data_IF_477431451646
#
_entry.id   IF_477431451646
#
_cell.length_a   1.000
_cell.length_b   1.000
_cell.length_c   1.000
_cell.angle_alpha   90.00
_cell.angle_beta   90.00
_cell.angle_gamma   90.00
#
_symmetry.space_group_name_H-M   'P 1'
#
loop_
_entity.id
_entity.type
_entity.pdbx_description
1 polymer ?
#
# COMPACT_ATOMS: atom_id res chain seq x y z
N UNK A 1 -8.34 -18.03 -76.10
CA UNK A 1 -9.00 -17.09 -74.71
C UNK A 1 -7.70 -15.57 -74.82
N UNK A 2 -8.18 -14.40 -74.92
CA UNK A 2 -7.17 -12.94 -75.35
C UNK A 2 -7.66 -12.51 -74.12
N UNK A 3 -7.06 -13.04 -72.62
CA UNK A 3 -7.13 -12.31 -71.43
C UNK A 3 -6.48 -10.75 -71.73
N UNK A 4 -7.27 -9.92 -71.60
CA UNK A 4 -7.13 -7.74 -72.12
C UNK A 4 -6.31 -8.03 -70.80
N UNK A 5 -5.23 -7.43 -71.21
CA UNK A 5 -4.31 -6.50 -70.61
C UNK A 5 -4.98 -5.54 -69.10
N UNK A 6 -5.89 -4.83 -69.69
CA UNK A 6 -6.77 -4.39 -68.28
C UNK A 6 -7.18 -5.28 -67.33
N UNK A 7 -7.81 -6.85 -67.68
CA UNK A 7 -8.10 -7.42 -66.65
C UNK A 7 -6.59 -8.03 -65.42
N UNK A 8 -5.68 -8.17 -66.41
CA UNK A 8 -4.64 -8.17 -65.56
C UNK A 8 -4.14 -7.18 -64.41
N UNK A 9 -4.14 -5.76 -65.11
CA UNK A 9 -3.97 -4.87 -64.17
C UNK A 9 -5.28 -4.60 -62.96
N UNK A 10 -6.12 -4.85 -63.28
CA UNK A 10 -7.42 -4.57 -62.19
C UNK A 10 -7.07 -5.82 -61.20
N UNK A 11 -6.45 -7.11 -61.76
CA UNK A 11 -6.45 -8.00 -60.34
C UNK A 11 -5.22 -7.46 -59.72
N UNK A 12 -4.16 -7.05 -60.68
CA UNK A 12 -2.57 -6.82 -59.85
C UNK A 12 -3.05 -5.56 -58.92
N UNK A 13 -3.86 -4.24 -59.10
CA UNK A 13 -4.32 -3.74 -58.43
C UNK A 13 -4.76 -4.04 -56.90
N UNK A 14 -5.99 -4.98 -56.73
CA UNK A 14 -6.50 -5.42 -55.63
C UNK A 14 -5.72 -6.25 -54.94
N UNK A 15 -4.22 -6.70 -54.98
CA UNK A 15 -3.71 -7.08 -54.51
C UNK A 15 -2.71 -6.35 -53.49
N UNK A 16 -2.82 -5.18 -53.49
CA UNK A 16 -1.95 -4.35 -53.10
C UNK A 16 -2.83 -3.29 -52.30
N UNK A 17 -3.53 -3.82 -52.21
CA UNK A 17 -4.75 -3.50 -50.69
C UNK A 17 -4.47 -4.14 -49.46
N UNK A 18 -3.34 -4.40 -48.71
CA UNK A 18 -2.67 -4.69 -47.38
C UNK A 18 -3.05 -3.70 -46.06
N UNK A 19 -4.03 -4.01 -45.32
CA UNK A 19 -4.76 -3.32 -44.48
C UNK A 19 -3.46 -3.22 -43.39
N UNK A 20 -3.03 -1.99 -43.14
CA UNK A 20 -2.79 -1.56 -42.27
C UNK A 20 -2.97 -1.67 -40.47
N UNK A 21 -2.79 -3.14 -40.36
CA UNK A 21 -3.83 -3.50 -39.12
C UNK A 21 -3.10 -2.25 -37.94
N UNK A 22 -3.85 -1.87 -37.37
CA UNK A 22 -3.72 -0.63 -35.88
C UNK A 22 -2.39 -1.22 -35.12
N UNK A 23 -1.28 -0.99 -35.17
CA UNK A 23 0.08 -1.55 -34.38
C UNK A 23 -0.49 -1.35 -32.80
N UNK A 24 -1.17 -1.92 -32.36
CA UNK A 24 -0.90 -1.84 -30.42
C UNK A 24 0.16 -1.41 -29.78
N UNK A 25 0.86 -0.59 -29.42
CA UNK A 25 1.93 -0.27 -29.46
C UNK A 25 2.42 -1.37 -28.27
N UNK A 26 3.54 -2.05 -28.41
CA UNK A 26 3.74 -3.24 -27.46
C UNK A 26 3.73 -2.24 -26.10
N UNK A 27 3.27 -2.51 -24.80
CA UNK A 27 3.56 -2.20 -23.54
C UNK A 27 4.92 -2.02 -23.18
N UNK A 28 5.32 -0.65 -22.49
CA UNK A 28 6.45 -0.87 -22.37
C UNK A 28 6.68 -1.57 -21.06
N UNK A 29 7.73 -2.84 -21.27
CA UNK A 29 8.40 -3.63 -20.44
C UNK A 29 8.84 -2.90 -19.34
N UNK A 30 8.03 -3.01 -17.69
CA UNK A 30 8.16 -2.59 -16.67
C UNK A 30 9.19 -3.69 -16.38
N UNK A 31 10.72 -3.10 -15.32
CA UNK A 31 10.60 -4.20 -14.35
C UNK A 31 10.10 -5.53 -13.41
N UNK A 32 9.68 -6.22 -13.25
CA UNK A 32 9.24 -7.28 -12.52
C UNK A 32 9.77 -7.23 -11.35
N UNK A 33 9.11 -5.87 -9.93
CA UNK A 33 9.70 -6.50 -8.66
C UNK A 33 8.99 -7.52 -8.06
N UNK A 34 9.67 -8.79 -8.01
CA UNK A 34 9.38 -9.73 -7.08
C UNK A 34 10.30 -9.67 -5.67
N UNK A 35 9.40 -9.69 -4.86
CA UNK A 35 9.83 -10.13 -3.76
C UNK A 35 9.57 -11.47 -3.01
N UNK A 36 10.52 -12.02 -2.14
CA UNK A 36 10.84 -12.96 -1.42
C UNK A 36 9.05 -12.99 -0.41
N UNK A 37 8.58 -14.10 -0.07
CA UNK A 37 7.11 -14.77 0.91
C UNK A 37 8.04 -13.49 2.49
N UNK A 38 7.05 -12.93 2.71
CA UNK A 38 7.39 -12.13 4.31
C UNK A 38 7.08 -13.49 5.46
N UNK A 39 8.10 -13.30 6.26
CA UNK A 39 8.49 -14.20 7.56
C UNK A 39 8.28 -12.93 8.61
N UNK A 40 7.03 -13.59 9.13
CA UNK A 40 7.12 -12.80 10.81
C UNK A 40 7.40 -13.17 11.53
N UNK A 41 8.35 -11.99 12.42
CA UNK A 41 8.49 -12.29 13.95
C UNK A 41 7.64 -11.15 15.19
N UNK A 42 7.53 -12.08 16.41
CA UNK A 42 6.95 -11.12 17.27
C UNK A 42 8.18 -10.01 17.63
N UNK A 43 7.70 -8.72 17.77
CA UNK A 43 8.60 -7.43 18.43
C UNK A 43 7.75 -7.18 19.35
N UNK A 44 8.35 -7.92 20.40
CA UNK A 44 7.89 -8.02 22.08
C UNK A 44 9.01 -6.75 22.86
N UNK A 45 10.16 -6.45 22.51
CA UNK A 45 11.00 -6.25 23.30
C UNK A 45 11.02 -4.39 22.86
N UNK A 46 10.11 -4.21 22.89
CA UNK A 46 10.02 -2.84 22.63
C UNK A 46 10.03 -1.84 24.12
N UNK A 47 11.49 -1.36 24.55
CA UNK A 47 10.91 -0.46 25.52
C UNK A 47 10.22 0.54 26.26
N UNK A 48 9.64 0.76 27.03
CA UNK A 48 8.47 1.28 27.48
C UNK A 48 7.20 1.28 26.23
N UNK A 49 7.02 0.63 25.75
CA UNK A 49 5.57 0.53 24.68
C UNK A 49 4.96 -0.42 25.33
N UNK A 50 3.45 -0.05 25.59
CA UNK A 50 2.24 -1.32 26.15
C UNK A 50 1.11 -1.56 24.94
N UNK A 51 2.63 -1.85 23.81
CA UNK A 51 1.86 -2.92 23.01
C UNK A 51 2.90 -4.00 22.16
N UNK A 52 2.82 -4.21 21.40
CA UNK A 52 3.80 -5.78 20.48
C UNK A 52 2.89 -5.96 19.10
N UNK A 53 3.81 -6.73 18.47
CA UNK A 53 3.11 -6.74 16.96
C UNK A 53 3.94 -7.68 16.30
N UNK A 54 3.46 -8.13 15.05
CA UNK A 54 4.78 -9.09 14.03
C UNK A 54 5.14 -8.41 13.40
N UNK A 55 6.34 -8.22 12.98
CA UNK A 55 6.86 -7.73 11.57
C UNK A 55 7.64 -8.12 10.93
N UNK A 56 7.80 -7.98 9.67
CA UNK A 56 8.53 -8.89 8.68
C UNK A 56 9.57 -8.73 8.90
N UNK A 57 10.76 -9.91 8.37
CA UNK A 57 12.09 -10.14 8.72
C UNK A 57 12.85 -9.31 7.70
N UNK A 58 12.14 -9.11 6.34
CA UNK A 58 12.93 -8.48 5.58
C UNK A 58 12.71 -6.36 6.29
N UNK A 59 12.15 -6.51 7.27
CA UNK A 59 12.04 -4.82 7.67
C UNK A 59 13.14 -4.36 8.56
N UNK A 60 13.88 -3.69 9.03
CA UNK A 60 14.61 -2.96 10.34
C UNK A 60 13.60 -2.30 10.89
N UNK A 61 13.43 -2.67 12.48
CA UNK A 61 12.62 -1.93 13.26
C UNK A 61 13.35 -0.58 14.08
N UNK A 62 13.61 0.16 13.82
CA UNK A 62 13.78 1.69 14.20
C UNK A 62 12.73 2.10 15.41
N UNK A 63 12.99 2.12 16.68
CA UNK A 63 12.02 2.65 17.74
C UNK A 63 12.86 3.95 18.46
N UNK A 64 12.09 5.20 18.81
CA UNK A 64 12.26 6.29 19.23
C UNK A 64 12.05 6.16 20.76
N UNK A 65 13.13 6.73 21.23
CA UNK A 65 13.24 6.03 22.93
C UNK A 65 12.38 6.69 23.92
N UNK A 66 11.55 7.84 23.64
CA UNK A 66 10.26 8.58 24.29
C UNK A 66 9.19 8.33 23.54
N UNK A 67 8.48 8.62 22.97
CA UNK A 67 7.15 8.14 22.14
C UNK A 67 6.59 7.09 22.02
N UNK A 68 7.31 5.75 22.18
CA UNK A 68 6.88 4.70 21.37
C UNK A 68 6.11 4.89 19.87
N UNK A 69 6.90 5.82 19.38
CA UNK A 69 7.41 5.97 18.06
C UNK A 69 8.19 4.75 17.05
N UNK A 70 7.72 3.86 16.26
CA UNK A 70 7.98 2.94 15.76
C UNK A 70 8.35 3.07 13.60
N UNK A 71 9.48 3.36 13.15
CA UNK A 71 9.88 3.47 11.94
C UNK A 71 9.93 1.90 11.71
N UNK A 72 9.60 1.04 10.68
CA UNK A 72 9.42 -0.26 9.95
C UNK A 72 10.21 0.53 8.71
N UNK A 73 11.25 -0.11 8.47
CA UNK A 73 11.97 0.18 6.79
C UNK A 73 11.89 -0.65 6.54
N UNK A 74 11.68 -1.03 5.20
CA UNK A 74 11.67 -1.85 3.85
C UNK A 74 13.02 -1.50 2.89
N UNK A 75 14.16 -1.75 3.26
CA UNK A 75 15.32 -0.74 2.19
C UNK A 75 14.93 -1.07 0.63
N UNK A 76 14.76 -2.20 0.46
CA UNK A 76 14.84 -3.13 -0.68
C UNK A 76 13.47 -2.35 -1.14
N UNK A 77 12.62 -1.89 -0.44
CA UNK A 77 11.55 -1.50 -1.07
C UNK A 77 10.80 0.12 -1.46
N UNK A 78 12.33 1.04 -0.44
CA UNK A 78 12.31 2.24 -0.30
C UNK A 78 11.23 2.95 0.62
N UNK A 79 10.57 2.38 1.24
CA UNK A 79 9.52 2.72 1.65
C UNK A 79 9.85 1.92 3.25
N UNK A 80 8.94 3.11 4.47
CA UNK A 80 8.71 2.81 5.81
C UNK A 80 7.38 3.13 5.98
N UNK A 81 6.88 1.66 7.35
CA UNK A 81 5.62 2.06 7.73
C UNK A 81 5.96 2.81 9.25
N UNK A 82 5.57 4.17 9.26
CA UNK A 82 5.42 4.83 10.31
C UNK A 82 4.40 4.46 11.51
N UNK A 83 4.52 3.82 12.82
CA UNK A 83 3.68 3.44 13.95
C UNK A 83 3.77 4.67 14.77
N UNK A 84 2.84 5.25 15.43
CA UNK A 84 2.85 6.28 16.57
C UNK A 84 1.42 5.67 17.20
N UNK A 85 2.17 5.37 18.53
CA UNK A 85 1.29 5.27 19.84
C UNK A 85 0.73 7.19 20.37
N UNK A 86 -0.20 7.02 20.89
CA UNK A 86 -0.78 7.68 21.80
C UNK A 86 -1.59 7.22 22.98
N UNK A 87 -1.30 7.56 24.03
CA UNK A 87 -2.09 7.20 25.57
C UNK A 87 -3.93 8.35 25.28
N UNK A 88 -4.63 6.93 25.22
CA UNK A 88 -6.33 7.71 25.46
C UNK A 88 -6.88 8.25 27.14
N UNK A 89 -6.87 9.72 26.73
CA UNK A 89 -6.83 10.21 28.16
C UNK A 89 -8.24 11.30 28.04
N UNK A 90 -9.63 10.63 27.96
CA UNK A 90 -10.83 10.94 27.35
C UNK A 90 -10.83 12.16 26.30
N UNK A 91 -9.51 11.77 25.36
CA UNK A 91 -9.28 12.00 24.09
C UNK A 91 -9.33 11.58 22.87
N UNK A 92 -10.42 10.17 23.11
CA UNK A 92 -10.53 9.35 22.34
C UNK A 92 -11.12 9.88 20.75
N UNK A 93 -12.03 10.38 20.68
CA UNK A 93 -13.23 11.39 19.97
C UNK A 93 -12.38 11.86 19.00
N UNK A 94 -10.99 12.95 19.66
CA UNK A 94 -10.47 13.56 18.96
C UNK A 94 -9.17 12.99 17.93
N UNK A 95 -8.68 12.02 18.57
CA UNK A 95 -7.54 11.02 17.74
C UNK A 95 -8.16 10.29 16.77
N UNK A 96 -9.26 9.93 16.98
CA UNK A 96 -9.79 9.16 15.69
C UNK A 96 -10.15 10.10 14.98
N UNK A 97 -11.01 11.45 14.85
CA UNK A 97 -10.70 12.18 14.16
C UNK A 97 -9.51 13.00 13.30
N UNK A 98 -8.80 13.04 13.89
CA UNK A 98 -7.23 13.21 13.62
C UNK A 98 -6.88 12.30 12.83
N UNK A 99 -6.86 11.30 13.18
CA UNK A 99 -6.74 9.68 12.34
C UNK A 99 -6.98 9.76 11.32
N UNK A 100 -8.86 9.95 10.89
CA UNK A 100 -9.74 10.05 9.77
C UNK A 100 -9.42 11.07 9.13
N UNK A 101 -9.37 12.64 9.47
CA UNK A 101 -8.23 13.67 8.55
C UNK A 101 -6.98 13.66 8.25
N UNK A 102 -6.18 12.77 8.55
CA UNK A 102 -5.21 12.41 8.25
C UNK A 102 -5.08 11.88 6.96
N UNK A 103 -6.32 10.62 7.25
CA UNK A 103 -6.32 9.78 5.86
C UNK A 103 -7.07 10.53 4.74
N UNK A 104 -7.65 11.52 4.80
CA UNK A 104 -8.43 12.06 3.86
C UNK A 104 -7.30 13.25 3.42
N UNK A 105 -7.16 13.88 4.11
CA UNK A 105 -5.73 15.32 3.70
C UNK A 105 -5.18 15.06 2.60
N UNK A 106 -4.84 13.53 2.69
CA UNK A 106 -3.15 13.06 2.17
C UNK A 106 -3.69 12.39 0.71
N UNK A 107 -4.68 12.78 0.63
CA UNK A 107 -5.58 11.41 -0.72
C UNK A 107 -6.05 12.79 -1.87
N UNK A 108 -5.56 13.61 -1.81
CA UNK A 108 -6.45 15.23 -2.89
C UNK A 108 -5.84 14.16 -3.98
N UNK A 109 -5.20 13.51 -4.72
CA UNK A 109 -4.76 12.81 -5.73
C UNK A 109 -5.29 11.36 -5.76
N UNK A 110 -6.03 10.77 -4.86
CA UNK A 110 -6.40 9.19 -5.06
C UNK A 110 -7.45 9.18 -5.58
N UNK A 111 -7.88 8.19 -6.28
CA UNK A 111 -8.96 7.64 -6.76
C UNK A 111 -9.96 7.30 -6.07
N UNK A 112 -9.58 6.46 -5.21
CA UNK A 112 -10.27 6.22 -4.35
C UNK A 112 -10.22 5.59 -3.20
N UNK A 113 -10.95 5.80 -1.69
CA UNK A 113 -10.26 4.98 -0.32
C UNK A 113 -11.56 4.26 -0.33
N UNK A 114 -11.15 2.61 0.23
CA UNK A 114 -11.90 2.10 0.94
C UNK A 114 -10.93 1.93 2.08
N UNK A 115 -12.52 1.57 2.92
CA UNK A 115 -12.01 1.71 4.44
C UNK A 115 -13.04 0.11 5.05
N UNK A 116 -12.08 -0.38 5.63
CA UNK A 116 -12.40 -1.85 6.64
C UNK A 116 -12.28 -1.33 8.02
N UNK A 117 -13.64 -1.95 8.55
CA UNK A 117 -13.91 -2.05 9.85
C UNK A 117 -12.95 -3.17 10.48
N UNK A 118 -11.97 -3.04 10.94
CA UNK A 118 -11.45 -4.33 12.52
C UNK A 118 -11.91 -4.31 13.69
N UNK A 119 -12.59 -5.38 14.16
CA UNK A 119 -12.57 -6.02 15.37
C UNK A 119 -11.80 -7.03 15.65
N UNK A 120 -11.34 -7.01 16.62
CA UNK A 120 -10.86 -8.42 17.10
C UNK A 120 -11.28 -8.62 18.66
N UNK A 121 -12.28 -9.16 19.33
CA UNK A 121 -12.84 -9.39 20.97
C UNK A 121 -11.82 -10.05 21.85
N UNK A 122 -11.36 -11.01 21.24
CA UNK A 122 -9.98 -11.64 21.49
C UNK A 122 -9.00 -10.65 22.18
N UNK A 123 -8.11 -10.11 21.30
CA UNK A 123 -7.17 -9.20 21.75
C UNK A 123 -7.65 -7.95 22.07
N UNK A 124 -8.90 -7.60 21.72
CA UNK A 124 -9.62 -6.10 22.69
C UNK A 124 -9.29 -4.89 21.21
N UNK A 125 -8.88 -5.49 20.27
CA UNK A 125 -8.13 -4.55 19.45
C UNK A 125 -9.49 -4.13 18.06
N UNK A 126 -9.49 -2.91 18.03
CA UNK A 126 -10.76 -2.30 17.11
C UNK A 126 -10.10 -1.16 16.65
N UNK A 127 -10.73 -0.59 15.32
CA UNK A 127 -10.17 -0.01 14.30
C UNK A 127 -10.86 -0.07 13.02
N UNK A 128 -9.96 0.72 12.12
CA UNK A 128 -10.56 0.54 10.69
C UNK A 128 -8.75 1.03 10.05
N UNK A 129 -8.99 0.29 9.03
CA UNK A 129 -8.33 -0.10 7.77
C UNK A 129 -8.34 0.65 6.39
N UNK A 130 -7.39 1.73 5.80
CA UNK A 130 -8.23 2.03 4.73
C UNK A 130 -6.58 2.21 3.60
N UNK A 131 -7.45 1.64 2.44
CA UNK A 131 -6.71 1.48 1.60
C UNK A 131 -6.80 2.71 0.14
N UNK A 132 -5.98 3.62 -0.13
CA UNK A 132 -5.94 4.37 -0.71
C UNK A 132 -5.63 3.92 -2.06
N UNK A 133 -6.08 4.08 -3.18
CA UNK A 133 -6.01 4.07 -4.57
C UNK A 133 -5.50 5.10 -5.51
N UNK A 134 -5.09 5.08 -6.45
CA UNK A 134 -4.48 5.96 -7.11
C UNK A 134 -2.85 6.41 -6.78
N UNK A 135 -2.52 7.89 -7.68
CA UNK A 135 -0.91 8.06 -7.19
C UNK A 135 -1.49 9.09 -5.89
N UNK A 136 -1.41 8.44 -4.69
CA UNK A 136 -1.19 9.07 -3.37
C UNK A 136 -0.28 8.85 -2.62
N UNK A 137 0.32 9.79 -1.49
CA UNK A 137 1.68 9.52 -1.12
C UNK A 137 2.06 8.26 -0.02
N UNK A 138 0.24 7.84 0.58
CA UNK A 138 0.32 7.06 1.38
C UNK A 138 -0.56 6.35 0.79
N UNK A 139 -0.74 4.66 0.89
CA UNK A 139 -1.14 3.91 -0.38
C UNK A 139 -1.82 3.18 0.76
N UNK A 140 -1.81 2.76 2.01
CA UNK A 140 -2.54 2.29 3.32
C UNK A 140 -2.07 2.98 4.50
N UNK A 141 -3.21 3.09 5.36
CA UNK A 141 -3.11 3.62 6.56
C UNK A 141 -3.79 2.95 7.30
N UNK A 142 -4.47 2.95 9.11
CA UNK A 142 -5.07 2.71 9.83
C UNK A 142 -4.75 2.86 11.09
N UNK A 143 -5.92 2.84 12.20
CA UNK A 143 -5.83 2.97 13.18
C UNK A 143 -6.16 1.97 14.04
N UNK A 144 -6.04 1.57 15.45
CA UNK A 144 -6.34 0.85 16.42
C UNK A 144 -6.10 1.10 17.64
N UNK A 145 -7.04 0.72 18.83
CA UNK A 145 -7.54 0.88 19.91
C UNK A 145 -8.27 -0.22 21.05
N UNK A 146 -8.05 0.31 22.11
CA UNK A 146 -8.85 -0.85 22.77
C UNK A 146 -9.85 0.21 23.54
N UNK A 147 -10.00 1.09 22.92
CA UNK A 147 -11.23 2.02 23.32
C UNK A 147 -11.08 2.97 24.37
N UNK A 148 -10.08 2.57 25.19
CA UNK A 148 -10.04 2.86 27.20
C UNK A 148 -8.79 3.53 27.05
N UNK A 149 -7.14 3.29 27.12
CA UNK A 149 -6.14 3.44 27.08
C UNK A 149 -5.56 3.43 26.00
N UNK A 150 -5.54 2.98 25.17
CA UNK A 150 -4.47 2.75 23.41
C UNK A 150 -4.67 3.47 22.63
N UNK A 151 -4.37 3.88 21.87
CA UNK A 151 -4.20 4.14 20.59
C UNK A 151 -2.74 4.49 19.69
N UNK A 152 -3.32 3.27 18.18
CA UNK A 152 -1.98 3.24 17.33
C UNK A 152 -2.28 3.80 16.41
N UNK A 153 -2.00 4.47 15.22
CA UNK A 153 -1.85 4.69 13.96
C UNK A 153 -0.75 4.26 13.08
N UNK A 154 -1.27 3.91 11.85
CA UNK A 154 0.23 2.99 11.08
C UNK A 154 -0.41 4.01 10.09
N UNK A 155 0.94 3.81 9.09
CA UNK A 155 0.51 4.83 7.57
C UNK A 155 1.84 4.07 6.64
N UNK A 156 1.60 4.12 5.62
CA UNK A 156 2.89 3.65 4.78
C UNK A 156 3.30 5.06 4.55
N UNK A 157 4.79 5.14 3.99
CA UNK A 157 5.04 6.32 2.77
C UNK A 157 6.78 5.72 2.26
N UNK A 158 6.22 5.81 0.62
CA UNK A 158 7.51 6.03 -0.36
C UNK A 158 8.62 6.85 -0.33
N UNK A 159 9.51 6.60 -0.05
CA UNK A 159 10.98 8.16 -0.74
C UNK A 159 11.01 8.04 -1.96
N UNK A 160 10.28 7.59 -2.82
CA UNK A 160 10.51 8.01 -4.16
C UNK A 160 9.46 8.80 -4.89
N UNK A 161 9.88 9.43 -5.40
CA UNK A 161 8.33 10.18 -6.36
C UNK A 161 7.50 9.20 -6.85
N UNK A 162 6.42 9.56 -7.01
CA UNK A 162 5.38 8.31 -7.63
C UNK A 162 5.37 8.28 -9.03
N UNK A 163 6.32 7.30 -9.43
CA UNK A 163 5.40 6.48 -10.82
C UNK A 163 4.33 5.62 -10.22
N UNK A 164 3.25 5.44 -10.23
CA UNK A 164 2.39 4.36 -9.39
C UNK A 164 2.48 3.27 -9.91
N UNK A 165 2.84 2.87 -10.99
CA UNK A 165 3.23 1.89 -11.82
C UNK A 165 4.35 0.99 -11.55
N UNK A 166 5.79 1.94 -11.47
CA UNK A 166 6.88 1.56 -10.62
C UNK A 166 6.48 1.03 -9.45
N UNK A 167 5.71 1.55 -8.35
CA UNK A 167 6.04 1.07 -7.13
C UNK A 167 4.92 0.36 -6.46
N UNK A 168 3.83 0.16 -7.36
CA UNK A 168 2.51 -1.22 -7.42
C UNK A 168 3.13 -2.43 -6.39
N UNK A 169 4.56 -3.21 -7.17
CA UNK A 169 4.48 -4.79 -6.38
C UNK A 169 4.84 -4.51 -5.49
N UNK A 170 5.71 -3.12 -4.65
CA UNK A 170 5.93 -2.63 -3.45
C UNK A 170 4.97 -1.91 -2.69
N UNK A 171 4.11 -1.82 -3.00
CA UNK A 171 2.70 -1.10 -2.21
C UNK A 171 2.03 -1.97 -2.07
N UNK A 172 1.56 -3.33 -3.22
CA UNK A 172 1.32 -4.06 -2.97
C UNK A 172 1.14 -5.25 -1.49
N UNK A 173 2.71 -5.45 -1.40
CA UNK A 173 3.69 -6.18 -0.31
C UNK A 173 3.40 -5.91 0.68
N UNK A 174 3.80 -4.16 0.66
CA UNK A 174 3.87 -3.31 2.14
C UNK A 174 2.64 -3.58 2.21
N UNK A 175 1.19 -2.99 2.35
CA UNK A 175 -0.39 -3.23 2.31
C UNK A 175 -0.23 -4.36 3.10
N UNK A 176 0.14 -5.97 3.02
CA UNK A 176 -0.21 -6.89 3.54
C UNK A 176 0.55 -6.62 4.77
N UNK A 177 1.56 -6.30 4.59
CA UNK A 177 3.03 -6.10 6.31
C UNK A 177 1.72 -5.39 6.85
N UNK A 178 2.25 -3.90 6.37
CA UNK A 178 1.00 -2.82 7.63
C UNK A 178 -0.42 -3.60 8.07
N UNK A 179 -1.15 -4.56 7.49
CA UNK A 179 -2.57 -5.62 7.59
C UNK A 179 -2.03 -6.30 8.98
N UNK A 180 -1.32 -6.76 8.41
CA UNK A 180 -0.52 -7.93 9.40
C UNK A 180 0.37 -7.42 10.57
N UNK A 181 0.20 -6.20 10.74
CA UNK A 181 1.14 -5.54 11.98
C UNK A 181 0.11 -5.20 12.74
N UNK A 182 -1.11 -4.56 11.71
CA UNK A 182 -2.92 -4.42 12.79
C UNK A 182 -3.33 -5.43 13.72
N UNK A 183 -3.22 -6.66 12.86
CA UNK A 183 -3.64 -8.04 13.07
C UNK A 183 -3.16 -8.60 14.17
N UNK A 184 -1.95 -8.74 14.21
CA UNK A 184 -1.06 -8.74 15.26
C UNK A 184 -0.89 -8.01 16.75
N UNK A 185 -1.36 -7.01 16.64
CA UNK A 185 -0.78 -6.02 17.75
C UNK A 185 -2.61 -6.88 18.84
N UNK A 186 -1.01 -6.75 19.99
CA UNK A 186 -1.54 -6.79 21.38
C UNK A 186 -1.07 -5.54 21.95
N UNK A 187 -2.12 -5.70 23.50
CA UNK A 187 -1.80 -4.76 24.45
C UNK A 187 -1.22 -5.30 25.84
N UNK A 188 -0.52 -4.42 26.19
CA UNK A 188 0.46 -5.20 27.60
C UNK A 188 -0.27 -4.64 29.18
#
# INVERSE_FOLDING_TARGET
>A
MKISLYTLLFVIGSLLSSCGGDTLPKPKGGLRLDYTPAVYAPVTQLPNCPFSFEANSLSEVKYQAHDCDINIEYPAMHATIYLTYKPVEGNLKKLLKDAQKFTYEHTIKADNIASTVFANDSTHVYGMFYQVYGNAASQSQFYATDSLRHFISGSIYFKAVPNYDSIQPASAYIEKDIRKIMESLQWK
#
